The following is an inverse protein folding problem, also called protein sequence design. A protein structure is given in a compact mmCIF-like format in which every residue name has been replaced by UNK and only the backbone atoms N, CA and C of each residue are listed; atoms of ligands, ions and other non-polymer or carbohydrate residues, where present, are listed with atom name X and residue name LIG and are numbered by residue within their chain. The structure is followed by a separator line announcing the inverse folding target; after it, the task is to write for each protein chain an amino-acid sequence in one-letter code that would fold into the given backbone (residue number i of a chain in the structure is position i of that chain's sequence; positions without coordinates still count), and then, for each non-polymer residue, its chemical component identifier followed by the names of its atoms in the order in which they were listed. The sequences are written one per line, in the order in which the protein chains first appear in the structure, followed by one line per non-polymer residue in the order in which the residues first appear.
data_IF_814944446326
#
_entry.id   IF_814944446326
#
_cell.length_a   1.000
_cell.length_b   1.000
_cell.length_c   1.000
_cell.angle_alpha   90.00
_cell.angle_beta   90.00
_cell.angle_gamma   90.00
#
_symmetry.space_group_name_H-M   'P 1'
#
loop_
_entity.id
_entity.type
_entity.pdbx_description
1 polymer ?
#
# COMPACT_ATOMS: atom_id res chain seq x y z
N UNK A 1 -4.09 -21.09 2.09
CA UNK A 1 -4.77 -19.74 2.06
C UNK A 1 -4.34 -18.48 1.82
N UNK A 2 -4.90 -17.49 0.60
CA UNK A 2 -3.40 -16.20 0.04
C UNK A 2 -3.68 -15.62 1.75
N UNK A 3 -2.38 -14.86 2.15
CA UNK A 3 -1.81 -13.94 2.82
C UNK A 3 -2.57 -12.77 2.40
N UNK A 4 -3.52 -12.51 2.76
CA UNK A 4 -4.31 -10.95 3.15
C UNK A 4 -3.38 -9.81 3.37
N UNK A 5 -3.08 -9.03 2.82
CA UNK A 5 -2.21 -8.12 2.58
C UNK A 5 -2.42 -7.44 1.20
N UNK A 6 -2.79 -6.28 2.21
CA UNK A 6 -3.25 -5.00 1.45
C UNK A 6 -2.27 -4.48 0.71
N UNK A 7 -1.02 -4.19 0.88
CA UNK A 7 -0.03 -3.87 -0.21
C UNK A 7 -0.23 -4.72 -1.51
N UNK A 8 -0.35 -5.72 -1.65
CA UNK A 8 -0.87 -6.58 -2.55
C UNK A 8 -1.87 -6.54 -3.28
N UNK A 9 -2.99 -5.56 -2.72
CA UNK A 9 -4.14 -5.02 -3.50
C UNK A 9 -3.96 -4.84 -4.81
N UNK A 10 -2.89 -4.36 -5.78
CA UNK A 10 -2.78 -3.83 -6.84
C UNK A 10 -2.60 -5.11 -7.93
N UNK A 11 -1.89 -6.03 -7.64
CA UNK A 11 -2.02 -7.19 -7.67
C UNK A 11 -2.71 -8.32 -7.62
N UNK A 12 -3.42 -8.75 -6.73
CA UNK A 12 -4.55 -8.87 -6.46
C UNK A 12 -5.61 -8.50 -7.61
N UNK A 13 -6.22 -7.15 -7.23
CA UNK A 13 -6.78 -6.72 -8.39
C UNK A 13 -6.83 -6.80 -9.81
N UNK A 14 -5.47 -6.92 -10.11
CA UNK A 14 -5.05 -7.08 -11.81
C UNK A 14 -4.87 -8.86 -12.17
N UNK A 15 -5.16 -9.17 -11.36
CA UNK A 15 -5.58 -11.24 -11.32
C UNK A 15 -6.88 -11.29 -11.14
N UNK A 16 -7.85 -10.23 -10.63
CA UNK A 16 -9.09 -10.43 -11.23
C UNK A 16 -9.52 -10.51 -12.82
N UNK A 17 -10.71 -11.56 -12.48
CA UNK A 17 -11.45 -11.33 -14.13
C UNK A 17 -11.72 -10.13 -14.08
N UNK A 18 -12.74 -9.57 -15.68
CA UNK A 18 -13.05 -8.14 -16.01
C UNK A 18 -14.19 -8.23 -14.72
N UNK A 19 -15.14 -9.32 -14.71
CA UNK A 19 -16.62 -8.88 -14.12
C UNK A 19 -16.11 -8.16 -13.03
N UNK A 20 -15.00 -9.49 -11.92
CA UNK A 20 -14.82 -9.22 -10.63
C UNK A 20 -14.10 -7.79 -10.62
N UNK A 21 -13.06 -7.23 -11.19
CA UNK A 21 -12.86 -5.78 -11.07
C UNK A 21 -13.88 -5.13 -11.42
N UNK A 22 -14.77 -5.16 -12.31
CA UNK A 22 -15.70 -4.49 -12.46
C UNK A 22 -16.94 -4.06 -11.14
N UNK A 23 -16.88 -5.00 -10.39
CA UNK A 23 -17.78 -4.82 -9.08
C UNK A 23 -16.94 -4.31 -8.45
N UNK A 24 -15.44 -4.60 -8.25
CA UNK A 24 -15.08 -4.07 -7.17
C UNK A 24 -14.53 -2.65 -6.92
N UNK A 25 -14.55 -2.24 -8.40
CA UNK A 25 -13.90 -0.69 -8.78
C UNK A 25 -15.35 0.11 -8.69
N UNK A 26 -16.51 -0.47 -8.02
CA UNK A 26 -17.90 0.23 -8.53
C UNK A 26 -17.66 0.85 -6.59
N UNK A 27 -17.11 -0.20 -6.16
CA UNK A 27 -17.30 0.17 -4.19
C UNK A 27 -16.00 0.82 -3.94
N UNK A 28 -15.23 -0.08 -4.28
CA UNK A 28 -13.59 0.49 -3.81
C UNK A 28 -13.08 2.05 -4.91
N UNK A 29 -12.46 2.58 -4.14
CA UNK A 29 -11.14 3.36 -5.65
C UNK A 29 -10.10 3.02 -4.45
N UNK A 30 -9.07 3.00 -5.63
CA UNK A 30 -7.63 3.19 -4.49
C UNK A 30 -6.89 2.93 -5.56
N UNK A 31 -5.31 3.45 -4.73
CA UNK A 31 -3.84 4.13 -5.55
C UNK A 31 -3.19 3.84 -4.46
N UNK A 32 -1.88 3.45 -5.05
CA UNK A 32 -0.25 3.23 -4.83
C UNK A 32 0.37 4.87 -4.73
N UNK A 33 0.85 5.46 -3.55
CA UNK A 33 2.14 6.07 -3.76
C UNK A 33 2.84 5.65 -2.40
N UNK A 34 4.01 6.11 -3.11
CA UNK A 34 5.79 6.20 -2.42
C UNK A 34 5.35 7.24 -1.10
N UNK A 35 5.09 7.28 -0.17
CA UNK A 35 5.42 7.79 0.92
C UNK A 35 6.91 8.08 1.61
N UNK A 36 7.45 9.67 1.90
CA UNK A 36 8.38 9.24 2.64
C UNK A 36 8.59 9.59 4.20
N UNK A 37 8.99 8.79 4.91
CA UNK A 37 9.32 9.26 6.40
C UNK A 37 10.65 10.22 6.58
N UNK A 38 10.10 11.23 7.03
CA UNK A 38 11.55 11.89 7.62
C UNK A 38 11.56 12.21 8.93
N UNK A 39 13.15 11.27 9.29
CA UNK A 39 13.52 11.28 10.70
C UNK A 39 14.41 12.82 10.67
N UNK A 40 14.23 13.14 12.57
CA UNK A 40 15.11 13.57 12.73
C UNK A 40 16.85 13.00 12.58
N UNK A 41 17.56 14.29 12.51
CA UNK A 41 18.68 13.71 11.97
C UNK A 41 19.43 13.05 13.16
N UNK A 42 19.03 13.14 14.52
CA UNK A 42 20.12 12.51 15.38
C UNK A 42 19.20 10.95 15.41
N UNK A 43 18.23 10.82 14.52
CA UNK A 43 17.76 8.96 15.24
C UNK A 43 18.26 8.35 13.54
N UNK A 44 18.80 9.39 12.50
CA UNK A 44 19.09 8.60 11.05
C UNK A 44 19.75 7.31 11.23
N UNK A 45 20.86 7.34 11.99
CA UNK A 45 22.02 6.23 12.23
C UNK A 45 21.19 5.51 12.86
N UNK A 46 20.80 5.46 14.23
CA UNK A 46 20.28 4.35 14.64
C UNK A 46 19.15 4.03 14.25
N UNK A 47 18.15 4.54 13.14
CA UNK A 47 17.14 3.94 12.29
C UNK A 47 17.65 3.15 11.14
N UNK A 48 18.87 3.37 10.50
CA UNK A 48 19.30 2.84 9.39
C UNK A 48 20.06 1.21 9.96
N UNK A 49 20.90 1.78 11.14
CA UNK A 49 21.25 0.12 11.86
C UNK A 49 20.43 -0.94 12.24
N UNK A 50 19.18 -0.24 12.64
CA UNK A 50 17.88 -1.17 13.37
C UNK A 50 17.34 -1.79 12.28
N UNK A 51 16.84 -0.74 11.05
CA UNK A 51 15.61 -1.38 10.47
C UNK A 51 16.08 -0.84 8.40
N UNK A 52 17.45 -0.51 8.23
CA UNK A 52 17.68 -0.63 7.17
C UNK A 52 17.58 0.94 6.55
N UNK A 53 17.28 1.24 5.41
CA UNK A 53 16.69 2.02 4.54
C UNK A 53 15.31 1.85 3.85
N UNK A 54 14.67 2.57 5.34
CA UNK A 54 13.18 2.36 5.12
C UNK A 54 12.29 4.10 5.17
N UNK A 55 13.19 4.81 4.68
CA UNK A 55 12.60 6.25 4.17
C UNK A 55 10.85 5.91 3.63
N UNK A 56 11.89 5.26 2.79
CA UNK A 56 10.03 5.17 1.42
C UNK A 56 9.53 4.24 1.60
N UNK A 57 8.09 4.20 1.86
CA UNK A 57 7.39 3.59 2.27
C UNK A 57 5.81 3.32 1.17
N UNK A 58 5.34 2.36 1.16
CA UNK A 58 4.78 1.91 0.11
C UNK A 58 3.29 2.09 0.80
N UNK A 59 2.43 3.40 0.49
CA UNK A 59 1.01 3.69 1.13
C UNK A 59 0.14 3.16 -0.33
N UNK A 60 -0.65 2.42 0.41
CA UNK A 60 -1.89 1.62 -0.14
C UNK A 60 -3.15 2.17 0.10
N UNK A 61 -4.12 3.72 -0.36
CA UNK A 61 -4.76 3.92 -0.13
C UNK A 61 -6.16 3.48 -0.62
N UNK A 62 -6.60 3.26 0.06
CA UNK A 62 -8.09 1.87 -0.13
C UNK A 62 -9.62 3.43 0.23
N UNK A 63 -10.23 3.38 -0.49
CA UNK A 63 -11.56 4.76 -0.20
C UNK A 63 -12.84 3.74 -0.68
N UNK A 64 -14.01 3.79 0.42
CA UNK A 64 -15.00 3.18 -0.14
C UNK A 64 -16.06 3.93 -0.32
N UNK A 65 -16.18 4.24 -1.99
CA UNK A 65 -17.24 4.69 -2.25
C UNK A 65 -18.76 5.05 -1.99
N UNK A 66 -19.10 4.12 -1.14
CA UNK A 66 -20.33 3.86 -0.60
C UNK A 66 -20.95 4.81 0.77
N UNK A 67 -19.88 5.20 1.49
CA UNK A 67 -20.21 5.49 2.75
C UNK A 67 -19.16 7.10 2.83
#
# INVERSE_FOLDING_TARGET
MARLDITRLPGIVQELGPDMARVFSRIYSWYVEPGRLVFPETMKEWVREKYGDIETQQIVRVTNNLT
#
